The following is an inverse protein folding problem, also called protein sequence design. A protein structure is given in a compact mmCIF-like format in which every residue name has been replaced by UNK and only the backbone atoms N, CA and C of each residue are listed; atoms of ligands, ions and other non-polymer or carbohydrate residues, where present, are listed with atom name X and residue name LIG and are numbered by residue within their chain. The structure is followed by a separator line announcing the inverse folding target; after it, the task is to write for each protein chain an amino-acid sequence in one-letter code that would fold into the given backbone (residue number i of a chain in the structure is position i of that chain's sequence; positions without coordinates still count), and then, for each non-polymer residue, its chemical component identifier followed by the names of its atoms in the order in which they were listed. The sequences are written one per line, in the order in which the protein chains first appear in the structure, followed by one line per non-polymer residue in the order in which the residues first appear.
data_IF_685624789284
#
_entry.id   IF_685624789284
#
_cell.length_a   1.000
_cell.length_b   1.000
_cell.length_c   1.000
_cell.angle_alpha   90.00
_cell.angle_beta   90.00
_cell.angle_gamma   90.00
#
_symmetry.space_group_name_H-M   'P 1'
#
loop_
_entity.id
_entity.type
_entity.pdbx_description
1 polymer ?
#
# COMPACT_ATOMS: atom_id res chain seq x y z
N UNK A 1 -10.44 5.81 13.63
CA UNK A 1 -9.89 4.82 13.45
C UNK A 1 -9.42 4.27 14.59
N UNK A 2 -10.09 3.35 15.15
CA UNK A 2 -9.68 3.15 16.76
C UNK A 2 -8.78 1.95 16.48
N UNK A 3 -7.60 2.33 16.24
CA UNK A 3 -6.19 1.77 16.10
C UNK A 3 -6.20 0.85 17.08
N UNK A 4 -6.30 -0.33 17.36
CA UNK A 4 -5.39 -1.08 18.31
C UNK A 4 -4.21 -1.59 17.83
N UNK A 5 -3.25 -2.31 19.33
CA UNK A 5 -1.97 -2.42 18.24
C UNK A 5 -2.21 -3.77 17.85
N UNK A 6 -3.01 -4.77 17.73
CA UNK A 6 -2.72 -5.84 16.92
C UNK A 6 -3.12 -5.80 15.47
N UNK A 7 -4.00 -4.57 15.57
CA UNK A 7 -4.98 -3.85 14.11
C UNK A 7 -3.69 -3.74 13.43
N UNK A 8 -2.76 -2.38 13.93
CA UNK A 8 -1.98 -2.08 13.55
C UNK A 8 -0.51 -3.28 13.30
N UNK A 9 -0.21 -4.20 13.85
CA UNK A 9 0.50 -5.35 13.78
C UNK A 9 0.49 -5.92 12.34
N UNK A 10 -1.50 -6.15 12.23
CA UNK A 10 -1.88 -6.80 10.70
C UNK A 10 -1.20 -6.18 9.62
N UNK A 11 -1.44 -4.89 9.75
CA UNK A 11 -1.30 -3.96 9.23
C UNK A 11 0.36 -3.99 8.41
N UNK A 12 0.95 -4.34 9.36
CA UNK A 12 2.93 -4.13 9.16
C UNK A 12 3.00 -5.85 8.55
N UNK A 13 2.36 -6.73 8.79
CA UNK A 13 2.32 -7.81 8.77
C UNK A 13 2.22 -8.33 6.59
N UNK A 14 1.16 -7.53 6.75
CA UNK A 14 0.66 -7.45 5.58
C UNK A 14 1.10 -6.60 4.12
N UNK A 15 1.63 -5.47 4.81
CA UNK A 15 2.90 -4.41 4.56
C UNK A 15 4.14 -5.55 3.53
N UNK A 16 4.71 -6.11 4.51
CA UNK A 16 5.90 -6.77 4.35
C UNK A 16 5.72 -7.86 3.20
N UNK A 17 4.22 -8.98 3.44
CA UNK A 17 4.17 -9.78 2.57
C UNK A 17 3.54 -9.15 0.91
N UNK A 18 3.14 -8.00 0.96
CA UNK A 18 2.90 -7.26 -0.21
C UNK A 18 4.53 -6.84 -0.78
N UNK A 19 5.44 -6.69 0.04
CA UNK A 19 6.71 -6.33 -0.67
C UNK A 19 7.36 -7.54 -1.30
N UNK A 20 7.26 -8.97 -0.23
CA UNK A 20 7.85 -9.86 -1.37
C UNK A 20 7.22 -10.41 -2.35
N UNK A 21 5.92 -10.29 -2.51
CA UNK A 21 5.32 -10.49 -3.57
C UNK A 21 5.56 -9.90 -4.41
N UNK A 22 5.77 -8.26 -4.87
CA UNK A 22 6.67 -7.31 -5.87
C UNK A 22 7.62 -8.28 -5.91
N UNK A 23 9.00 -8.22 -5.07
CA UNK A 23 10.48 -8.63 -5.46
C UNK A 23 9.95 -9.88 -6.00
N UNK A 24 9.14 -11.14 -5.90
CA UNK A 24 8.98 -12.29 -6.77
C UNK A 24 8.46 -12.01 -8.07
N UNK A 25 7.51 -11.15 -8.59
CA UNK A 25 7.16 -10.46 -9.88
C UNK A 25 8.12 -9.86 -10.70
N UNK A 26 9.51 -9.17 -9.75
CA UNK A 26 10.44 -8.32 -10.63
C UNK A 26 11.46 -9.61 -10.65
N UNK A 27 11.61 -10.50 -10.02
CA UNK A 27 12.72 -11.66 -10.32
C UNK A 27 11.77 -12.69 -11.67
N UNK A 28 10.73 -12.84 -11.40
CA UNK A 28 9.72 -13.24 -12.63
C UNK A 28 10.43 -12.57 -14.16
N UNK A 29 10.08 -11.65 -13.92
CA UNK A 29 10.39 -11.01 -15.09
C UNK A 29 12.06 -10.82 -15.53
N UNK A 30 12.85 -10.91 -14.56
CA UNK A 30 14.40 -11.07 -15.10
C UNK A 30 14.66 -12.46 -15.37
N UNK A 31 13.90 -13.54 -14.96
CA UNK A 31 14.12 -14.88 -15.35
C UNK A 31 13.40 -15.23 -16.28
N UNK A 32 12.18 -14.50 -16.76
CA UNK A 32 12.10 -14.42 -18.43
C UNK A 32 12.80 -13.79 -19.56
N UNK A 33 13.30 -12.87 -19.02
CA UNK A 33 14.50 -12.32 -19.85
C UNK A 33 15.79 -12.90 -20.35
N UNK A 34 15.81 -14.19 -19.50
CA UNK A 34 17.32 -15.15 -19.21
C UNK A 34 16.43 -16.47 -20.20
N UNK A 35 15.56 -16.51 -20.58
CA UNK A 35 14.87 -17.74 -21.02
C UNK A 35 15.05 -19.04 -19.62
N UNK A 36 14.69 -18.89 -18.71
CA UNK A 36 14.95 -19.51 -17.41
C UNK A 36 13.59 -19.95 -17.36
N UNK A 37 12.54 -20.51 -17.98
CA UNK A 37 11.10 -21.04 -17.65
C UNK A 37 11.10 -22.31 -16.78
N UNK A 38 12.05 -22.83 -16.05
CA UNK A 38 12.22 -24.10 -14.93
C UNK A 38 11.86 -22.91 -13.81
N UNK A 39 12.82 -22.32 -13.36
CA UNK A 39 12.87 -20.83 -12.34
C UNK A 39 11.60 -20.10 -12.59
N UNK A 40 11.08 -19.98 -13.71
CA UNK A 40 9.77 -19.11 -13.30
C UNK A 40 8.85 -20.13 -12.96
N UNK A 41 8.56 -21.61 -13.52
CA UNK A 41 7.56 -22.37 -13.06
C UNK A 41 7.53 -22.27 -11.38
N UNK A 42 8.88 -22.50 -11.29
CA UNK A 42 9.30 -22.50 -9.07
C UNK A 42 8.60 -21.77 -8.38
N UNK A 43 8.92 -20.16 -9.06
CA UNK A 43 8.70 -19.34 -8.94
C UNK A 43 7.32 -18.56 -8.40
N UNK A 44 6.45 -19.19 -9.87
CA UNK A 44 5.12 -18.85 -9.48
C UNK A 44 4.20 -20.12 -8.53
N UNK A 45 4.80 -21.36 -8.81
CA UNK A 45 4.17 -21.91 -7.67
C UNK A 45 4.25 -21.34 -6.09
N UNK A 46 5.49 -20.93 -6.21
CA UNK A 46 5.46 -19.77 -4.90
C UNK A 46 4.91 -18.75 -4.60
N UNK A 47 4.55 -17.89 -5.63
CA UNK A 47 3.63 -16.60 -5.53
C UNK A 47 2.64 -17.10 -5.27
N UNK A 48 1.79 -18.40 -5.85
CA UNK A 48 0.73 -18.75 -5.17
C UNK A 48 0.16 -19.03 -3.77
N UNK A 49 1.55 -19.78 -3.61
CA UNK A 49 1.49 -20.12 -1.86
C UNK A 49 1.45 -18.46 -0.96
N UNK A 50 2.50 -17.83 -1.42
CA UNK A 50 2.33 -16.37 -0.72
C UNK A 50 1.09 -15.64 -0.80
N UNK A 51 0.33 -15.86 -1.86
CA UNK A 51 -1.06 -15.26 -1.93
C UNK A 51 -2.21 -15.98 -1.32
N UNK A 52 -2.50 -17.15 -1.48
CA UNK A 52 -2.98 -17.92 -0.15
C UNK A 52 -2.54 -17.70 0.96
N UNK A 53 -1.61 -17.54 1.80
CA UNK A 53 -1.14 -17.08 3.30
C UNK A 53 -1.55 -15.56 3.68
N UNK A 54 -0.98 -14.82 2.62
CA UNK A 54 -1.66 -13.33 2.39
C UNK A 54 -3.31 -13.37 2.92
N UNK A 55 -4.33 -14.07 1.63
CA UNK A 55 -5.56 -14.15 2.48
C UNK A 55 -5.63 -15.03 3.67
N UNK A 56 -5.07 -15.56 4.27
CA UNK A 56 -5.31 -16.50 5.68
C UNK A 56 -5.04 -15.13 6.54
N UNK A 57 -3.76 -14.57 6.56
CA UNK A 57 -3.62 -13.34 7.59
C UNK A 57 -4.42 -12.27 7.33
N UNK A 58 -5.56 -11.86 6.15
CA UNK A 58 -6.46 -11.28 5.83
C UNK A 58 -7.87 -11.49 6.93
N UNK A 59 -8.52 -13.02 6.63
CA UNK A 59 -9.33 -13.84 7.24
C UNK A 59 -8.76 -13.91 9.16
N UNK A 60 -8.12 -13.77 9.19
CA UNK A 60 -7.44 -13.50 10.79
C UNK A 60 -7.62 -11.94 10.84
N UNK A 61 -6.91 -11.29 10.76
CA UNK A 61 -7.28 -9.85 10.77
C UNK A 61 -9.03 -9.56 10.85
N UNK A 62 -10.00 -10.39 9.70
CA UNK A 62 -11.19 -10.00 9.70
C UNK A 62 -11.79 -10.50 11.08
N UNK A 63 -11.10 -11.94 11.43
CA UNK A 63 -11.70 -12.68 12.50
C UNK A 63 -11.12 -11.65 14.26
N UNK A 64 -10.38 -10.65 14.22
CA UNK A 64 -10.06 -10.50 15.13
C UNK A 64 -10.78 -9.16 14.84
N UNK A 65 -11.26 -8.09 14.17
CA UNK A 65 -12.00 -7.09 14.35
C UNK A 65 -13.75 -7.52 14.98
N UNK A 66 -14.03 -8.74 13.94
CA UNK A 66 -15.57 -9.44 13.89
C UNK A 66 -15.71 -9.57 15.47
N UNK A 67 -14.74 -10.78 15.97
CA UNK A 67 -15.02 -11.23 17.71
C UNK A 67 -14.99 -10.91 18.99
N UNK A 68 -14.09 -9.52 18.27
CA UNK A 68 -13.59 -8.72 19.59
C UNK A 68 -14.38 -7.13 19.86
N UNK A 69 -14.93 -6.58 20.90
CA UNK A 69 -15.77 -5.24 20.86
C UNK A 69 -14.04 -4.09 20.86
N UNK A 70 -14.60 -3.40 20.27
CA UNK A 70 -13.36 -1.86 20.89
C UNK A 70 -12.80 -2.13 21.86
N UNK A 71 -13.35 -1.83 23.08
CA UNK A 71 -12.82 -1.88 24.16
C UNK A 71 -11.87 -3.23 24.20
N UNK A 72 -12.61 -4.67 24.49
CA UNK A 72 -11.50 -5.36 24.50
C UNK A 72 -10.18 -5.19 23.53
N UNK A 73 -10.51 -4.86 22.27
CA UNK A 73 -9.13 -4.90 21.00
C UNK A 73 -8.01 -3.75 22.02
N UNK A 74 -8.82 -2.89 22.37
CA UNK A 74 -7.91 -1.93 22.75
C UNK A 74 -6.78 -1.76 23.90
N UNK A 75 -7.39 -3.11 25.07
CA UNK A 75 -6.57 -3.63 25.79
C UNK A 75 -4.76 -3.67 25.66
N UNK A 76 -4.75 -3.87 24.30
CA UNK A 76 -3.28 -4.17 23.93
C UNK A 76 -3.21 -2.54 22.89
N UNK A 77 -2.20 -1.94 23.42
CA UNK A 77 -1.31 -0.67 22.81
C UNK A 77 -0.71 -1.13 22.61
N UNK A 78 0.01 -1.28 21.23
CA UNK A 78 1.40 -1.05 20.86
C UNK A 78 1.28 0.11 20.27
N UNK A 79 2.55 0.81 20.76
CA UNK A 79 3.08 2.12 21.14
C UNK A 79 4.27 1.14 19.69
N UNK A 80 3.70 1.58 18.27
CA UNK A 80 5.02 1.11 17.39
C UNK A 80 6.01 2.16 17.75
N UNK A 81 7.46 2.05 18.40
CA UNK A 81 8.07 3.10 19.51
C UNK A 81 8.55 3.96 18.21
N UNK A 82 7.53 5.02 18.17
CA UNK A 82 8.16 6.34 17.54
C UNK A 82 9.36 6.63 17.60
N UNK A 83 10.36 5.97 16.86
CA UNK A 83 11.03 6.95 16.27
C UNK A 83 10.87 8.72 16.42
N UNK A 84 10.44 9.28 17.29
CA UNK A 84 9.97 10.64 17.41
C UNK A 84 11.27 10.91 16.29
N UNK A 85 11.02 11.18 15.31
CA UNK A 85 11.92 12.64 14.69
C UNK A 85 10.73 13.17 13.62
N UNK A 86 10.42 14.19 14.53
CA UNK A 86 9.63 15.71 13.96
C UNK A 86 9.67 15.33 12.14
N UNK A 87 9.32 15.46 11.35
CA UNK A 87 10.06 17.10 11.16
C UNK A 87 8.28 17.27 10.84
N UNK A 88 7.97 18.71 11.17
CA UNK A 88 6.82 19.57 11.25
C UNK A 88 7.10 20.45 9.05
N UNK A 89 8.09 18.82 8.82
CA UNK A 89 8.50 19.57 7.12
C UNK A 89 7.13 18.70 6.61
N UNK A 90 6.82 18.94 5.71
CA UNK A 90 5.74 17.84 4.54
C UNK A 90 6.66 17.68 3.42
N UNK A 91 6.99 16.35 3.23
CA UNK A 91 7.56 16.14 2.24
C UNK A 91 7.08 15.72 1.10
N UNK A 92 7.41 16.31 -0.12
CA UNK A 92 6.90 15.67 -1.21
C UNK A 92 7.40 14.60 -1.49
N UNK A 93 6.37 13.71 -2.28
CA UNK A 93 6.11 12.20 -2.78
C UNK A 93 6.15 12.33 -3.97
N UNK A 94 6.34 11.12 -5.05
CA UNK A 94 6.20 10.67 -6.05
C UNK A 94 6.43 8.86 -6.27
N UNK A 95 4.98 8.50 -6.68
CA UNK A 95 5.11 6.99 -6.42
C UNK A 95 5.02 6.54 -8.16
N UNK A 96 5.33 5.80 -8.73
CA UNK A 96 4.91 4.95 -9.93
C UNK A 96 5.13 3.69 -9.52
N UNK A 97 3.67 2.98 -10.39
CA UNK A 97 3.42 1.82 -10.25
C UNK A 97 2.65 0.83 -11.74
N UNK A 98 3.20 0.13 -12.41
CA UNK A 98 2.67 -0.06 -13.70
C UNK A 98 2.86 0.86 -14.60
N UNK A 99 1.40 0.88 -14.62
CA UNK A 99 0.93 2.58 -15.74
C UNK A 99 0.32 3.79 -14.63
N UNK A 100 0.40 3.19 -13.79
CA UNK A 100 -0.02 4.56 -12.33
C UNK A 100 1.05 5.26 -12.43
N UNK A 101 0.73 6.40 -11.87
CA UNK A 101 2.15 7.20 -11.14
C UNK A 101 1.11 8.25 -10.20
N UNK A 102 1.75 8.89 -9.24
CA UNK A 102 1.03 9.40 -8.37
C UNK A 102 1.95 10.20 -7.25
N UNK A 103 1.38 11.73 -7.07
CA UNK A 103 1.86 12.89 -6.45
C UNK A 103 1.17 12.83 -4.83
N UNK A 104 1.93 12.97 -3.89
CA UNK A 104 1.73 13.09 -2.33
C UNK A 104 2.16 13.97 -1.76
N UNK A 105 1.67 14.55 -0.93
CA UNK A 105 2.39 15.73 0.62
C UNK A 105 2.56 14.27 1.80
N UNK A 106 3.51 13.85 2.62
CA UNK A 106 3.42 13.06 3.76
C UNK A 106 4.24 14.16 4.79
N UNK A 107 3.50 13.90 6.10
CA UNK A 107 3.49 14.78 7.28
C UNK A 107 3.31 13.68 8.04
N UNK A 108 4.74 12.96 9.14
CA UNK A 108 4.92 12.27 9.89
C UNK A 108 4.13 11.01 8.92
N UNK A 109 3.27 10.12 9.74
CA UNK A 109 2.51 8.95 8.79
C UNK A 109 1.58 9.43 8.06
N UNK A 110 0.73 10.40 7.35
CA UNK A 110 -0.28 11.18 7.41
C UNK A 110 0.34 11.39 5.72
N UNK A 111 -0.49 10.49 4.98
CA UNK A 111 0.03 10.66 3.21
C UNK A 111 -1.37 11.40 2.55
N UNK A 112 -1.04 12.47 1.97
CA UNK A 112 -1.93 12.78 1.29
C UNK A 112 -1.63 13.10 -0.60
N UNK A 113 -2.85 11.88 -1.07
CA UNK A 113 -2.43 12.47 -2.56
C UNK A 113 -3.26 13.19 -2.87
N UNK A 114 -2.45 13.45 -3.81
CA UNK A 114 -3.04 15.37 -4.66
C UNK A 114 -3.28 15.00 -5.88
N UNK A 115 -4.21 16.03 -6.67
CA UNK A 115 -4.78 16.26 -7.66
C UNK A 115 -3.75 15.89 -9.00
N UNK A 116 -4.24 15.48 -9.95
CA UNK A 116 -3.35 15.05 -11.28
C UNK A 116 -2.83 13.72 -11.09
N UNK A 117 -2.99 13.36 -9.79
CA UNK A 117 -2.70 11.54 -9.69
C UNK A 117 -3.50 11.03 -10.70
N UNK A 118 -2.42 9.85 -10.88
CA UNK A 118 -3.34 8.53 -11.75
C UNK A 118 -3.27 7.46 -11.26
N UNK A 119 -4.48 6.98 -10.62
CA UNK A 119 -4.32 5.28 -10.00
C UNK A 119 -5.07 5.02 -10.98
N UNK A 120 -4.77 3.31 -10.66
CA UNK A 120 -5.12 2.07 -11.74
C UNK A 120 -6.88 1.56 -11.42
N UNK A 121 -7.32 1.69 -12.50
CA UNK A 121 -8.72 1.41 -12.31
C UNK A 121 -8.79 -0.28 -11.98
N UNK A 122 -8.11 -0.81 -12.35
CA UNK A 122 -7.99 -2.53 -11.63
C UNK A 122 -7.76 -2.59 -10.52
N UNK A 123 -8.67 -3.17 -9.54
CA UNK A 123 -8.36 -3.44 -8.30
C UNK A 123 -8.26 -5.47 -7.98
N UNK A 124 -7.37 -5.30 -6.70
CA UNK A 124 -7.13 -6.80 -6.92
C UNK A 124 -7.66 -7.54 -5.41
N UNK A 125 -8.37 -8.49 -5.26
CA UNK A 125 -8.26 -8.62 -3.87
C UNK A 125 -7.29 -8.87 -2.42
N UNK A 126 -6.50 -8.86 -3.14
CA UNK A 126 -5.11 -8.62 -2.33
C UNK A 126 -4.84 -7.15 -1.26
N UNK A 127 -5.81 -5.85 -2.34
CA UNK A 127 -6.33 -4.93 -1.88
C UNK A 127 -6.86 -4.96 -0.15
N UNK A 128 -6.16 -3.99 0.69
CA UNK A 128 -7.34 -4.05 1.74
C UNK A 128 -8.85 -3.17 1.67
N UNK A 129 -9.83 -4.15 2.61
CA UNK A 129 -11.26 -3.90 2.18
C UNK A 129 -11.78 -1.84 2.45
N UNK A 130 -11.23 -1.27 3.55
CA UNK A 130 -11.41 -0.07 3.99
C UNK A 130 -10.73 0.85 2.48
N UNK A 131 -9.45 0.34 2.20
CA UNK A 131 -8.96 1.54 1.28
C UNK A 131 -10.01 0.92 -0.02
N UNK A 132 -10.28 -0.04 -0.33
CA UNK A 132 -11.32 -0.59 -2.00
C UNK A 132 -12.65 0.23 -1.32
N UNK A 133 -13.44 0.28 0.05
CA UNK A 133 -14.54 1.21 0.12
C UNK A 133 -14.16 2.30 0.02
N UNK A 134 -13.10 2.80 0.25
CA UNK A 134 -12.57 4.59 0.07
C UNK A 134 -12.25 4.94 -1.92
N UNK A 135 -11.83 3.71 -2.08
CA UNK A 135 -11.60 3.90 -3.82
C UNK A 135 -13.40 4.29 -4.64
N UNK A 136 -14.34 3.22 -3.90
CA UNK A 136 -15.57 3.35 -4.30
C UNK A 136 -16.04 4.40 -3.82
N UNK A 137 -15.94 4.99 -2.74
CA UNK A 137 -16.74 6.72 -2.36
C UNK A 137 -16.34 7.61 -3.25
N UNK A 138 -14.68 7.17 -3.49
CA UNK A 138 -13.82 8.31 -4.64
C UNK A 138 -14.42 8.41 -5.76
N UNK A 139 -14.77 7.33 -6.23
CA UNK A 139 -15.14 7.38 -8.30
C UNK A 139 -16.92 7.85 -7.43
N UNK A 140 -17.63 7.18 -6.62
CA UNK A 140 -18.94 8.20 -6.22
C UNK A 140 -19.00 9.48 -6.40
N UNK A 141 -17.95 10.53 -5.25
CA UNK A 141 -18.21 11.17 -5.27
C UNK A 141 -17.60 12.41 -6.30
N UNK A 142 -16.76 11.59 -7.46
CA UNK A 142 -16.56 12.16 -8.55
C UNK A 142 -15.31 12.99 -8.22
N UNK A 143 -14.11 12.12 -7.28
CA UNK A 143 -13.08 12.44 -6.84
C UNK A 143 -11.72 11.49 -7.57
N UNK A 144 -12.25 10.50 -7.94
CA UNK A 144 -11.72 9.54 -8.73
C UNK A 144 -12.57 9.77 -10.16
N UNK A 145 -12.06 10.05 -11.41
CA UNK A 145 -12.72 10.41 -12.47
C UNK A 145 -11.80 9.29 -13.66
N UNK A 146 -12.87 8.32 -14.86
CA UNK A 146 -11.69 8.54 -16.15
C UNK A 146 -11.01 9.31 -16.71
N UNK A 147 -9.83 9.07 -17.17
CA UNK A 147 -8.94 9.82 -17.75
C UNK A 147 -8.99 9.17 -19.41
N UNK A 148 -8.06 9.91 -19.97
CA UNK A 148 -7.97 9.26 -21.74
C UNK A 148 -7.15 8.08 -21.92
N UNK A 149 -6.75 7.41 -20.90
CA UNK A 149 -6.38 5.88 -20.85
C UNK A 149 -7.84 5.14 -19.87
N UNK A 150 -7.95 4.15 -20.74
CA UNK A 150 -9.19 3.00 -20.23
C UNK A 150 -8.65 2.65 -18.67
N UNK A 151 -7.40 1.97 -18.47
CA UNK A 151 -6.81 1.76 -17.37
C UNK A 151 -6.59 2.27 -16.21
N UNK A 152 -6.50 3.98 -16.42
CA UNK A 152 -6.54 4.92 -15.10
C UNK A 152 -7.93 5.78 -14.73
N UNK A 153 -7.35 5.98 -13.54
CA UNK A 153 -8.18 6.98 -13.00
C UNK A 153 -7.87 8.52 -12.53
N UNK A 154 -8.05 9.30 -13.02
CA UNK A 154 -7.39 10.73 -12.35
C UNK A 154 -8.18 10.95 -10.97
N UNK A 155 -7.47 11.79 -10.12
CA UNK A 155 -7.56 11.91 -9.16
C UNK A 155 -7.62 13.83 -8.97
N UNK A 156 -8.91 13.96 -8.46
CA UNK A 156 -9.02 15.26 -8.89
C UNK A 156 -9.07 16.61 -7.65
N UNK A 157 -9.27 15.54 -6.63
CA UNK A 157 -9.32 16.35 -5.13
C UNK A 157 -8.43 15.62 -3.95
N UNK A 158 -7.39 16.43 -3.10
CA UNK A 158 -7.08 15.95 -2.22
C UNK A 158 -7.46 14.29 -1.59
N UNK A 159 -6.81 13.73 -0.99
CA UNK A 159 -7.52 12.05 -0.60
C UNK A 159 -5.90 11.78 0.48
N UNK A 160 -6.61 12.29 1.85
CA UNK A 160 -5.96 11.90 2.76
C UNK A 160 -5.72 10.66 3.54
N UNK A 161 -4.48 9.82 4.12
CA UNK A 161 -4.27 8.70 4.50
C UNK A 161 -3.87 8.44 5.65
N UNK A 162 -3.99 7.75 6.29
CA UNK A 162 -3.67 7.31 7.57
C UNK A 162 -1.56 6.92 7.71
N UNK A 163 -2.15 6.43 6.92
CA UNK A 163 -0.41 5.33 6.42
C UNK A 163 -0.24 5.56 5.14
N UNK A 164 1.63 5.71 4.83
CA UNK A 164 2.16 5.81 3.50
C UNK A 164 1.34 4.25 2.86
N UNK A 165 1.34 3.81 3.21
CA UNK A 165 0.70 1.70 2.70
C UNK A 165 -0.61 2.13 2.35
N UNK A 166 -1.31 2.71 2.84
CA UNK A 166 -2.76 2.99 3.14
C UNK A 166 -3.12 3.56 1.40
N UNK A 167 -2.08 4.82 0.79
CA UNK A 167 -2.18 5.36 0.05
C UNK A 167 -1.86 4.92 -1.26
N UNK A 168 -0.42 4.11 -0.74
CA UNK A 168 0.01 3.25 -2.34
C UNK A 168 -1.21 2.08 -2.58
N UNK A 169 -1.60 1.82 -1.65
CA UNK A 169 -2.30 0.74 -2.43
C UNK A 169 -3.80 1.55 -3.02
N UNK A 170 -4.20 2.55 -2.65
CA UNK A 170 -5.38 3.63 -3.22
C UNK A 170 -4.44 3.54 -4.94
N UNK A 171 -3.35 3.98 -4.78
CA UNK A 171 -2.95 4.25 -6.18
C UNK A 171 -2.54 2.72 -7.38
N UNK A 172 -2.14 1.44 -6.34
CA UNK A 172 -1.43 0.67 -6.83
C UNK A 172 -2.75 -0.40 -7.73
N UNK A 173 -3.94 -0.48 -7.08
CA UNK A 173 -5.02 -1.01 -7.03
C UNK A 173 -4.56 -3.02 -6.36
N UNK A 174 -3.61 -2.90 -5.74
CA UNK A 174 -2.93 -4.07 -4.86
C UNK A 174 -2.26 -3.65 -3.67
N UNK A 175 -2.19 -4.65 -2.87
CA UNK A 175 -1.39 -4.41 -1.45
C UNK A 175 -0.20 -4.22 -1.97
N UNK A 176 0.86 -3.44 -1.72
CA UNK A 176 2.21 -2.90 -1.31
C UNK A 176 2.13 -1.69 -0.31
N UNK A 177 4.03 -2.16 0.12
CA UNK A 177 4.35 -1.24 0.85
C UNK A 177 4.77 0.18 0.56
N UNK A 178 3.70 1.12 1.14
CA UNK A 178 4.08 2.46 0.92
C UNK A 178 5.38 2.83 1.28
N UNK A 179 5.75 2.83 1.94
CA UNK A 179 7.46 3.10 2.65
C UNK A 179 8.75 2.90 1.31
N UNK A 180 8.55 1.12 0.45
CA UNK A 180 9.16 1.53 -0.58
C UNK A 180 8.70 1.63 -1.96
N UNK A 181 7.63 1.94 -1.70
CA UNK A 181 6.63 2.40 -3.22
C UNK A 181 6.78 4.35 -3.47
N UNK A 182 6.94 4.66 -2.01
CA UNK A 182 6.82 6.25 -2.19
C UNK A 182 8.50 6.52 -2.25
N UNK A 183 8.19 7.68 -3.23
CA UNK A 183 9.60 7.86 -3.26
C UNK A 183 10.20 9.57 -2.91
N UNK A 184 11.13 9.88 -2.19
CA UNK A 184 11.17 11.63 -2.29
C UNK A 184 11.63 12.27 -3.27
N UNK A 185 10.14 13.31 -3.85
CA UNK A 185 10.77 14.08 -4.65
C UNK A 185 11.60 14.87 -5.35
N UNK A 186 12.76 14.51 -6.43
CA UNK A 186 13.57 14.92 -6.51
C UNK A 186 15.03 14.74 -6.21
N UNK A 187 14.89 13.29 -5.28
CA UNK A 187 16.04 12.71 -4.46
C UNK A 187 15.99 11.12 -5.01
N UNK A 188 14.30 10.48 -5.21
CA UNK A 188 15.24 8.92 -6.01
C UNK A 188 14.84 8.33 -4.86
N UNK A 189 14.89 8.68 -3.57
CA UNK A 189 15.30 7.65 -2.42
C UNK A 189 13.79 7.60 -1.81
N UNK A 190 13.72 6.12 -1.46
CA UNK A 190 12.20 5.58 -1.23
C UNK A 190 12.09 6.10 0.25
N UNK A 191 10.93 6.04 1.05
CA UNK A 191 10.44 7.06 2.18
C UNK A 191 10.95 5.58 3.18
N UNK A 192 11.62 4.38 2.96
CA UNK A 192 11.92 3.63 3.73
C UNK A 192 13.23 3.60 4.25
N UNK A 193 14.33 4.11 2.91
CA UNK A 193 15.54 4.46 2.93
C UNK A 193 15.51 6.00 3.99
N UNK A 194 14.56 6.76 3.29
CA UNK A 194 14.70 8.48 4.14
C UNK A 194 15.16 7.63 5.54
N UNK A 195 13.74 7.04 6.23
CA UNK A 195 13.43 7.10 7.83
C UNK A 195 14.95 6.26 8.43
N UNK A 196 15.47 5.19 7.55
CA UNK A 196 16.61 5.13 8.21
C UNK A 196 17.96 5.84 8.59
N UNK A 197 18.36 6.66 7.53
CA UNK A 197 19.03 7.88 7.35
C UNK A 197 19.05 9.08 8.26
N UNK A 198 17.66 9.36 8.63
CA UNK A 198 17.53 10.41 9.20
C UNK A 198 16.40 10.32 10.43
#
# INVERSE_FOLDING_TARGET
MDDDGVQTAFELILEEIGSVSKELKEEAKRLVDRDDFDSVARLMGTGKQLDSFQLKVKSLQKEWVQAFDPETRARTHYDPVAIETAPSQALSLTMTYAEASATATCIGRKVTVLPGSFVRKKIFESMHENVQQRRKEAEASGILVPCQDSELLEVTEEVPFASPSAAAQFVAGCSVSGPREWQISGKGVSLKHWKTDN
#
